data_IF_566638712503
#
_entry.id   IF_566638712503
#
_cell.length_a   1.000
_cell.length_b   1.000
_cell.length_c   1.000
_cell.angle_alpha   90.00
_cell.angle_beta   90.00
_cell.angle_gamma   90.00
#
_symmetry.space_group_name_H-M   'P 1'
#
loop_
_entity.id
_entity.type
_entity.pdbx_description
1 polymer ?
#
# COMPACT_ATOMS: atom_id res chain seq x y z
N UNK A 1 -21.17 50.56 -35.78
CA UNK A 1 -21.19 49.36 -35.50
C UNK A 1 -20.28 49.73 -34.18
N UNK A 2 -21.31 49.25 -33.02
CA UNK A 2 -20.90 49.65 -31.65
C UNK A 2 -20.06 48.46 -31.25
N UNK A 3 -18.71 48.56 -31.23
CA UNK A 3 -17.28 47.40 -30.55
C UNK A 3 -17.77 46.98 -29.23
N UNK A 4 -18.78 46.43 -28.87
CA UNK A 4 -19.00 45.32 -27.38
C UNK A 4 -17.77 44.40 -27.39
N UNK A 5 -17.12 44.92 -26.24
CA UNK A 5 -16.07 43.90 -25.85
C UNK A 5 -16.53 42.50 -25.49
N UNK A 6 -17.93 42.36 -25.04
CA UNK A 6 -18.71 41.40 -24.28
C UNK A 6 -18.02 39.89 -24.96
N UNK A 7 -18.40 39.50 -26.59
CA UNK A 7 -17.46 38.79 -26.92
C UNK A 7 -16.35 38.33 -26.77
N UNK A 8 -15.64 39.30 -26.90
CA UNK A 8 -14.01 39.03 -26.91
C UNK A 8 -13.73 38.47 -25.13
N UNK A 9 -14.48 39.34 -24.65
CA UNK A 9 -13.84 38.51 -22.77
C UNK A 9 -14.42 37.03 -22.94
N UNK A 10 -15.70 36.66 -23.15
CA UNK A 10 -15.99 34.91 -23.77
C UNK A 10 -15.14 34.35 -24.50
N UNK A 11 -15.05 34.55 -25.71
CA UNK A 11 -13.80 34.00 -26.09
C UNK A 11 -12.33 33.99 -25.54
N UNK A 12 -11.91 34.97 -24.79
CA UNK A 12 -11.00 34.71 -23.67
C UNK A 12 -11.02 33.75 -22.71
N UNK A 13 -11.97 34.18 -21.71
CA UNK A 13 -12.70 33.17 -20.40
C UNK A 13 -12.35 31.47 -21.06
N UNK A 14 -13.41 31.36 -22.24
CA UNK A 14 -13.07 30.00 -23.08
C UNK A 14 -12.10 29.19 -23.64
N UNK A 15 -11.37 30.20 -24.12
CA UNK A 15 -9.75 29.47 -24.42
C UNK A 15 -8.94 29.72 -23.07
N UNK A 16 -8.48 30.35 -22.01
CA UNK A 16 -8.47 29.99 -20.58
C UNK A 16 -9.03 28.60 -19.95
N UNK A 17 -10.26 28.85 -20.41
CA UNK A 17 -10.67 27.35 -19.63
C UNK A 17 -10.21 26.13 -20.24
N UNK A 18 -10.23 26.01 -21.25
CA UNK A 18 -9.82 25.37 -22.87
C UNK A 18 -8.25 24.88 -22.25
N UNK A 19 -7.46 25.55 -21.90
CA UNK A 19 -6.25 25.47 -21.50
C UNK A 19 -5.92 24.63 -20.64
N UNK A 20 -6.83 25.33 -19.04
CA UNK A 20 -6.59 25.10 -18.20
C UNK A 20 -7.14 23.56 -17.79
N UNK A 21 -8.10 23.19 -18.34
CA UNK A 21 -8.33 21.82 -18.74
C UNK A 21 -7.49 20.79 -19.35
N UNK A 22 -6.74 21.11 -20.55
CA UNK A 22 -5.43 20.45 -20.90
C UNK A 22 -4.52 19.91 -20.06
N UNK A 23 -4.21 21.30 -19.48
CA UNK A 23 -3.35 21.49 -18.17
C UNK A 23 -3.75 20.26 -17.28
N UNK A 24 -4.61 20.40 -16.58
CA UNK A 24 -5.61 20.18 -14.99
C UNK A 24 -5.27 18.00 -16.01
N UNK A 25 -6.05 18.16 -17.05
CA UNK A 25 -5.79 16.57 -17.29
C UNK A 25 -4.53 15.74 -17.35
N UNK A 26 -3.57 16.65 -17.65
CA UNK A 26 -2.02 16.33 -18.01
C UNK A 26 -1.80 15.75 -16.56
N UNK A 27 -2.05 17.07 -15.66
CA UNK A 27 -1.67 16.71 -14.06
C UNK A 27 -2.43 15.41 -13.62
N UNK A 28 -3.51 15.55 -13.65
CA UNK A 28 -4.29 14.51 -12.98
C UNK A 28 -3.84 13.14 -13.58
N UNK A 29 -2.94 12.49 -15.46
CA UNK A 29 -2.53 11.27 -15.29
C UNK A 29 -1.34 11.06 -15.38
N UNK A 30 -0.83 12.42 -14.81
CA UNK A 30 0.79 12.11 -14.51
C UNK A 30 0.64 11.86 -13.07
N UNK A 31 -0.12 11.92 -12.05
CA UNK A 31 -0.50 12.17 -10.39
C UNK A 31 -1.02 10.89 -10.18
N UNK A 32 -1.78 10.17 -11.27
CA UNK A 32 -2.82 8.84 -11.33
C UNK A 32 -1.90 7.84 -11.36
N UNK A 33 -0.67 8.28 -12.48
CA UNK A 33 0.21 7.00 -12.81
C UNK A 33 1.13 6.67 -11.65
N UNK A 34 1.69 7.56 -11.05
CA UNK A 34 2.36 7.63 -9.83
C UNK A 34 1.59 6.71 -8.49
N UNK A 35 0.21 7.03 -8.33
CA UNK A 35 -0.67 6.27 -7.40
C UNK A 35 -0.77 5.27 -7.85
N UNK A 36 -1.05 4.71 -8.76
CA UNK A 36 -1.03 3.45 -9.14
C UNK A 36 -0.06 2.56 -9.18
N UNK A 37 1.13 3.27 -9.41
CA UNK A 37 2.92 2.52 -9.27
C UNK A 37 2.63 1.98 -7.61
N UNK A 38 2.19 2.82 -6.81
CA UNK A 38 2.01 2.84 -5.62
C UNK A 38 1.82 2.11 -4.81
N UNK A 39 0.12 1.87 -5.44
CA UNK A 39 -0.87 1.14 -4.78
C UNK A 39 -0.51 -0.43 -5.59
N UNK A 40 0.45 -0.62 -6.79
CA UNK A 40 0.59 -2.27 -7.13
C UNK A 40 1.02 -2.45 -6.21
N UNK A 41 1.99 -1.93 -5.91
CA UNK A 41 3.36 -2.38 -4.68
C UNK A 41 2.53 -3.06 -3.52
N UNK A 42 1.48 -1.75 -2.89
CA UNK A 42 1.13 -1.92 -1.57
C UNK A 42 0.37 -3.51 -2.02
N UNK A 43 -0.66 -3.73 -3.04
CA UNK A 43 -0.88 -5.00 -2.86
C UNK A 43 -0.30 -5.94 -2.93
N UNK A 44 1.05 -6.10 -3.87
CA UNK A 44 1.85 -7.00 -3.77
C UNK A 44 2.34 -7.45 -2.66
N UNK A 45 2.82 -6.34 -1.66
CA UNK A 45 3.28 -6.45 -0.25
C UNK A 45 2.26 -7.36 0.58
N UNK A 46 0.67 -6.74 0.33
CA UNK A 46 -0.13 -7.00 1.26
C UNK A 46 -0.74 -8.71 1.07
N UNK A 47 -0.55 -8.99 -0.56
CA UNK A 47 -0.93 -10.36 -1.05
C UNK A 47 0.59 -11.25 -0.32
N UNK A 48 1.49 -10.64 -0.36
CA UNK A 48 2.87 -11.58 -0.14
C UNK A 48 2.85 -12.01 1.39
N UNK A 49 2.14 -10.94 1.91
CA UNK A 49 2.05 -11.36 3.52
C UNK A 49 1.37 -11.93 4.05
N UNK A 50 -0.44 -11.66 3.29
CA UNK A 50 -0.77 -12.63 3.44
C UNK A 50 -0.86 -14.13 3.36
N UNK A 51 -0.01 -14.78 1.69
CA UNK A 51 0.37 -15.61 1.40
C UNK A 51 1.42 -16.40 3.02
N UNK A 52 2.21 -15.51 2.99
CA UNK A 52 3.27 -15.87 4.14
C UNK A 52 2.75 -16.06 5.78
N UNK A 53 1.49 -15.61 5.95
CA UNK A 53 0.67 -15.59 7.29
C UNK A 53 0.07 -17.08 7.21
N UNK A 54 -0.65 -17.35 5.52
CA UNK A 54 -1.04 -19.15 5.73
C UNK A 54 0.12 -19.65 5.74
N UNK A 55 0.90 -19.92 4.86
CA UNK A 55 2.49 -20.32 5.09
C UNK A 55 2.55 -20.73 6.11
N UNK A 56 2.61 -19.84 7.17
CA UNK A 56 3.37 -19.75 8.23
C UNK A 56 2.26 -20.52 9.22
N UNK A 57 0.87 -20.37 9.40
CA UNK A 57 -0.05 -21.13 9.54
C UNK A 57 -0.01 -22.89 9.92
N UNK A 58 -0.21 -23.71 8.11
CA UNK A 58 0.10 -24.52 7.17
C UNK A 58 1.44 -24.98 8.47
N UNK A 59 2.48 -24.41 8.38
CA UNK A 59 3.99 -25.55 8.60
C UNK A 59 3.99 -25.18 10.77
N UNK A 60 2.94 -24.54 10.86
CA UNK A 60 2.37 -24.39 12.51
C UNK A 60 1.72 -25.98 12.60
N UNK A 61 0.77 -26.30 11.70
CA UNK A 61 0.02 -27.50 11.55
C UNK A 61 0.73 -28.47 11.07
N UNK A 62 1.54 -28.60 10.10
CA UNK A 62 2.48 -30.26 9.76
C UNK A 62 3.24 -30.07 10.87
N UNK A 63 3.99 -29.11 11.74
CA UNK A 63 4.79 -29.05 12.78
C UNK A 63 4.00 -30.14 14.18
N UNK A 64 3.04 -30.57 14.21
CA UNK A 64 2.32 -31.00 15.25
C UNK A 64 2.12 -32.90 14.84
N UNK A 65 2.18 -32.72 13.43
CA UNK A 65 2.75 -34.49 12.82
C UNK A 65 4.10 -34.47 12.78
N UNK A 66 4.94 -33.38 12.59
CA UNK A 66 6.22 -33.26 11.98
C UNK A 66 6.90 -32.86 13.14
N UNK A 67 7.90 -32.91 14.32
CA UNK A 67 8.41 -32.07 14.66
C UNK A 67 9.66 -31.84 14.07
N UNK A 68 10.46 -32.45 13.23
CA UNK A 68 11.43 -32.06 12.75
C UNK A 68 11.57 -31.02 11.84
N UNK A 69 10.66 -29.99 11.91
CA UNK A 69 10.80 -28.48 11.49
C UNK A 69 10.32 -27.52 12.17
N UNK A 70 9.84 -28.09 13.83
CA UNK A 70 9.98 -27.51 14.79
C UNK A 70 11.41 -26.33 14.44
N UNK A 71 12.90 -26.66 14.63
CA UNK A 71 14.02 -26.24 14.53
C UNK A 71 13.90 -24.48 13.74
N UNK A 72 13.30 -25.12 12.41
CA UNK A 72 13.04 -23.58 11.51
C UNK A 72 11.84 -22.98 11.89
N UNK A 73 10.77 -23.35 12.73
CA UNK A 73 9.60 -22.76 13.23
C UNK A 73 10.48 -21.79 14.29
N UNK A 74 11.19 -22.38 15.07
CA UNK A 74 12.20 -21.35 16.15
C UNK A 74 12.70 -20.03 15.28
N UNK A 75 13.52 -20.56 14.98
CA UNK A 75 14.70 -19.69 13.49
C UNK A 75 13.90 -18.73 13.07
N UNK A 76 12.39 -18.62 12.80
CA UNK A 76 11.42 -17.88 12.33
C UNK A 76 10.78 -17.20 12.96
N UNK A 77 11.19 -16.98 14.52
CA UNK A 77 10.07 -17.22 15.95
C UNK A 77 8.55 -17.10 15.51
N UNK A 78 8.31 -17.92 14.40
CA UNK A 78 6.88 -18.52 14.47
C UNK A 78 6.54 -20.02 15.68
N UNK A 79 7.85 -19.98 16.52
CA UNK A 79 7.89 -21.29 17.50
C UNK A 79 8.16 -20.57 19.05
N UNK A 80 7.86 -20.21 20.20
CA UNK A 80 8.86 -19.85 20.69
C UNK A 80 9.78 -21.02 21.24
N UNK A 81 11.09 -20.98 21.28
CA UNK A 81 12.26 -21.28 21.39
C UNK A 81 12.29 -22.05 22.77
N UNK A 82 11.73 -24.11 22.35
CA UNK A 82 12.05 -25.05 23.78
C UNK A 82 12.81 -24.47 24.85
N UNK A 83 14.31 -24.15 24.54
CA UNK A 83 14.46 -23.68 25.42
C UNK A 83 14.75 -21.67 26.51
N UNK A 84 13.46 -21.69 26.50
CA UNK A 84 13.69 -20.47 27.76
C UNK A 84 13.85 -19.51 27.69
N UNK A 85 12.86 -18.77 27.65
CA UNK A 85 11.94 -17.43 28.70
C UNK A 85 11.45 -16.66 28.23
N UNK A 86 10.40 -16.71 29.12
CA UNK A 86 8.94 -16.11 29.07
C UNK A 86 9.55 -14.43 28.95
N UNK A 87 8.84 -13.56 27.18
CA UNK A 87 8.96 -12.47 27.67
C UNK A 87 8.76 -11.24 27.88
N UNK A 88 9.39 -10.83 29.02
CA UNK A 88 9.17 -9.53 30.12
C UNK A 88 8.31 -8.49 29.41
N UNK A 89 6.69 -9.09 30.06
CA UNK A 89 5.77 -7.81 30.11
C UNK A 89 6.57 -6.37 30.61
N UNK A 90 6.98 -6.11 30.63
CA UNK A 90 7.22 -4.57 31.24
C UNK A 90 6.12 -3.27 30.95
N UNK A 91 5.06 -3.19 32.56
CA UNK A 91 4.37 -2.85 32.20
C UNK A 91 4.84 -1.66 31.98
N UNK A 92 3.55 -0.65 31.63
CA UNK A 92 3.80 0.75 31.60
C UNK A 92 3.94 1.92 32.81
N UNK A 93 4.61 2.47 33.06
CA UNK A 93 4.57 2.99 34.38
C UNK A 93 3.48 4.70 34.17
N UNK A 94 3.09 4.78 35.35
CA UNK A 94 1.80 5.94 35.62
C UNK A 94 2.38 6.86 34.94
#
# INVERSE_FOLDING_TARGET
MKNNPLPRVLLGVLLVSALASVVLCWLYISNTRQLRTLQGQLNIINNNRTVMATLANDALEYSKKNPAIDPILESVGLKPAKTGTPAATKPATK
#
